data_IF_432857586556
#
_entry.id   IF_432857586556
#
_cell.length_a   1.000
_cell.length_b   1.000
_cell.length_c   1.000
_cell.angle_alpha   90.00
_cell.angle_beta   90.00
_cell.angle_gamma   90.00
#
_symmetry.space_group_name_H-M   'P 1'
#
loop_
_entity.id
_entity.type
_entity.pdbx_description
1 polymer ?
#
# COMPACT_ATOMS: atom_id res chain seq x y z
N UNK A 1 -6.42 -23.67 16.73
CA UNK A 1 -6.28 -23.91 15.19
C UNK A 1 -5.39 -22.83 14.68
N UNK A 2 -4.25 -23.48 14.00
CA UNK A 2 -3.47 -22.37 13.14
C UNK A 2 -3.32 -22.67 11.56
N UNK A 3 -3.37 -21.33 11.33
CA UNK A 3 -3.13 -20.88 9.46
C UNK A 3 -2.02 -20.36 9.15
N UNK A 4 -1.56 -20.84 7.75
CA UNK A 4 -0.71 -19.89 7.23
C UNK A 4 -0.72 -20.05 6.04
N UNK A 5 -1.34 -19.46 4.97
CA UNK A 5 -0.44 -19.01 3.76
C UNK A 5 -0.36 -18.39 2.95
N UNK A 6 -0.15 -18.11 1.32
CA UNK A 6 1.05 -17.60 0.57
C UNK A 6 0.27 -16.84 0.04
N UNK A 7 0.62 -15.34 0.02
CA UNK A 7 -0.24 -14.47 -1.42
C UNK A 7 1.03 -14.11 -2.48
N UNK A 8 0.36 -14.11 -3.62
CA UNK A 8 0.99 -13.86 -4.47
C UNK A 8 0.34 -12.41 -4.99
N UNK A 9 0.91 -11.01 -5.30
CA UNK A 9 0.27 -10.44 -5.76
C UNK A 9 0.85 -9.95 -6.70
N UNK A 10 0.29 -9.46 -8.30
CA UNK A 10 0.65 -9.17 -9.24
C UNK A 10 -0.11 -7.40 -9.55
N UNK A 11 0.92 -6.51 -9.61
CA UNK A 11 1.49 -5.10 -9.88
C UNK A 11 1.43 -4.49 -10.94
N UNK A 12 0.87 -3.93 -11.38
CA UNK A 12 0.42 -3.22 -12.95
C UNK A 12 0.87 -1.46 -12.58
N UNK A 13 1.83 -1.02 -12.93
CA UNK A 13 2.41 0.61 -12.64
C UNK A 13 2.73 0.91 -14.37
N UNK A 14 1.51 1.66 -14.20
CA UNK A 14 1.85 2.75 -15.89
C UNK A 14 1.66 3.89 -15.56
N UNK A 15 2.73 4.71 -15.81
CA UNK A 15 2.51 6.43 -15.65
C UNK A 15 3.25 7.22 -16.62
N UNK A 16 2.36 8.46 -17.25
CA UNK A 16 2.63 9.52 -18.09
C UNK A 16 3.16 10.84 -17.56
N UNK A 17 3.82 11.20 -17.61
CA UNK A 17 4.35 12.45 -17.46
C UNK A 17 5.07 13.29 -18.28
N UNK A 18 4.03 14.82 -18.47
CA UNK A 18 4.40 15.87 -19.80
C UNK A 18 5.89 16.34 -19.15
N UNK A 19 6.79 16.42 -20.74
CA UNK A 19 8.05 16.96 -20.38
C UNK A 19 8.38 18.31 -20.99
N UNK A 20 8.23 19.64 -20.24
CA UNK A 20 8.51 20.66 -20.86
C UNK A 20 9.69 20.64 -21.87
N UNK A 21 9.57 21.30 -23.50
CA UNK A 21 10.69 20.96 -24.64
C UNK A 21 11.80 22.13 -24.00
N UNK A 22 10.92 23.43 -23.41
CA UNK A 22 11.97 24.42 -23.47
C UNK A 22 12.09 25.31 -24.83
N UNK A 23 11.82 24.49 -26.07
CA UNK A 23 12.03 25.10 -27.60
C UNK A 23 10.46 25.84 -28.04
N UNK A 24 10.58 26.52 -28.41
CA UNK A 24 9.67 27.86 -29.10
C UNK A 24 8.60 26.45 -29.89
N UNK A 25 7.75 26.45 -30.27
CA UNK A 25 6.67 26.11 -31.72
C UNK A 25 6.97 24.35 -30.75
N UNK A 26 7.92 24.17 -30.09
CA UNK A 26 7.26 22.16 -29.94
C UNK A 26 6.33 22.24 -28.62
N UNK A 27 5.26 21.22 -29.08
CA UNK A 27 4.23 20.83 -27.85
C UNK A 27 5.30 19.91 -26.46
N UNK A 28 5.05 19.89 -25.81
CA UNK A 28 5.65 18.79 -24.54
C UNK A 28 5.74 17.57 -24.98
N UNK A 29 6.85 17.38 -24.65
CA UNK A 29 7.49 16.04 -24.32
C UNK A 29 6.88 15.07 -23.42
N UNK A 30 6.74 13.75 -23.93
CA UNK A 30 6.07 12.86 -22.86
C UNK A 30 7.29 11.47 -22.26
N UNK A 31 7.32 11.40 -20.77
CA UNK A 31 7.88 10.36 -20.37
C UNK A 31 6.79 9.05 -19.87
N UNK A 32 7.07 8.31 -20.51
CA UNK A 32 6.23 6.88 -20.05
C UNK A 32 6.75 6.15 -19.12
N UNK A 33 6.64 5.24 -18.58
CA UNK A 33 6.87 4.21 -17.72
C UNK A 33 5.90 3.34 -17.42
N UNK A 34 6.18 1.76 -18.03
CA UNK A 34 5.39 0.83 -17.28
C UNK A 34 6.27 -0.68 -17.51
N UNK A 35 5.30 -1.08 -16.27
CA UNK A 35 6.26 -2.62 -16.27
C UNK A 35 5.14 -2.85 -14.91
N UNK A 36 5.21 -4.32 -15.02
CA UNK A 36 4.08 -5.24 -14.44
C UNK A 36 5.68 -6.06 -13.40
N UNK A 37 5.22 -6.66 -12.23
CA UNK A 37 5.79 -7.13 -11.28
C UNK A 37 4.95 -8.23 -10.32
N UNK A 38 5.44 -9.38 -9.92
CA UNK A 38 5.18 -10.23 -8.91
C UNK A 38 6.01 -9.81 -7.44
N UNK A 39 4.72 -9.29 -6.55
CA UNK A 39 5.40 -9.75 -5.12
C UNK A 39 4.84 -10.49 -4.20
N UNK A 40 5.19 -11.87 -3.48
CA UNK A 40 5.06 -12.31 -2.44
C UNK A 40 4.79 -12.19 -0.64
N UNK A 41 3.81 -12.44 -0.18
CA UNK A 41 3.84 -12.21 1.27
C UNK A 41 3.17 -13.69 2.32
N UNK A 42 3.61 -13.54 3.18
CA UNK A 42 2.98 -14.89 3.82
C UNK A 42 1.66 -14.36 5.16
N UNK A 43 0.79 -15.26 5.21
CA UNK A 43 -0.28 -14.20 5.81
C UNK A 43 0.17 -15.90 7.16
N UNK A 44 -0.30 -15.32 8.65
CA UNK A 44 -0.23 -16.20 9.67
C UNK A 44 -1.46 -16.06 10.57
N UNK A 45 -2.41 -16.98 10.64
CA UNK A 45 -3.32 -17.07 11.50
C UNK A 45 -3.26 -17.71 12.84
N UNK A 46 -3.92 -17.59 13.94
CA UNK A 46 -3.92 -18.20 15.30
C UNK A 46 -5.48 -17.85 15.64
N UNK A 47 -6.58 -18.96 15.68
CA UNK A 47 -7.49 -19.18 16.58
C UNK A 47 -7.81 -19.81 18.26
N UNK A 48 -7.44 -19.28 19.38
CA UNK A 48 -7.57 -19.59 20.27
C UNK A 48 -8.99 -20.06 21.41
N UNK A 49 -9.50 -21.42 21.24
CA UNK A 49 -10.76 -21.05 22.39
C UNK A 49 -10.27 -21.21 23.40
N UNK A 50 -10.44 -20.11 24.38
CA UNK A 50 -10.42 -20.65 25.82
C UNK A 50 -11.34 -21.40 26.59
N UNK A 51 -12.54 -20.69 25.86
CA UNK A 51 -13.92 -22.01 26.50
C UNK A 51 -14.36 -21.73 25.49
N UNK A 52 -15.61 -22.72 25.65
CA UNK A 52 -17.14 -23.15 24.32
C UNK A 52 -17.52 -21.64 24.35
N UNK A 53 -17.38 -20.45 24.79
CA UNK A 53 -18.22 -19.53 24.76
C UNK A 53 -16.80 -18.52 24.12
N UNK A 54 -15.96 -18.27 24.33
CA UNK A 54 -14.55 -17.70 24.22
C UNK A 54 -13.83 -17.46 23.09
N UNK A 55 -13.68 -16.98 22.07
CA UNK A 55 -12.41 -17.03 21.06
C UNK A 55 -11.53 -16.18 21.43
N UNK A 56 -10.11 -15.69 20.89
CA UNK A 56 -9.48 -14.92 20.66
C UNK A 56 -8.81 -15.73 19.06
N UNK A 57 -8.51 -14.67 18.27
CA UNK A 57 -8.02 -14.14 17.00
C UNK A 57 -6.86 -13.56 16.79
N UNK A 58 -5.75 -14.18 16.10
CA UNK A 58 -4.63 -13.38 15.68
C UNK A 58 -4.53 -13.49 14.03
N UNK A 59 -4.26 -12.42 13.95
CA UNK A 59 -3.92 -12.65 12.36
C UNK A 59 -2.54 -11.49 11.75
N UNK A 60 -1.66 -11.92 11.20
CA UNK A 60 -0.09 -11.48 10.62
C UNK A 60 -0.27 -11.52 8.67
N UNK A 61 -0.49 -10.85 8.60
CA UNK A 61 0.31 -10.19 7.01
C UNK A 61 1.51 -9.71 6.69
N UNK A 62 2.19 -10.59 6.24
CA UNK A 62 3.67 -10.03 5.73
C UNK A 62 3.55 -8.41 4.82
N UNK A 63 4.54 -7.91 4.82
CA UNK A 63 4.77 -6.64 3.63
C UNK A 63 4.90 -7.75 2.34
N UNK A 64 4.22 -6.53 1.32
CA UNK A 64 5.17 -7.22 0.04
C UNK A 64 5.54 -5.90 -0.44
N UNK A 65 7.15 -6.58 -1.41
CA UNK A 65 7.66 -5.79 -2.20
C UNK A 65 6.88 -5.64 -3.74
N UNK A 66 6.94 -4.52 -4.42
CA UNK A 66 6.99 -4.47 -5.47
C UNK A 66 7.61 -3.87 -6.40
N UNK A 67 8.79 -4.47 -7.02
CA UNK A 67 9.57 -3.43 -7.67
C UNK A 67 9.36 -3.84 -9.26
N UNK A 68 9.14 -2.49 -9.82
CA UNK A 68 9.01 -2.51 -10.82
C UNK A 68 10.15 -1.66 -11.64
N UNK A 69 10.75 -2.18 -12.95
CA UNK A 69 11.69 -2.01 -13.72
C UNK A 69 11.50 -1.43 -14.94
N UNK A 70 11.38 -0.09 -15.39
CA UNK A 70 11.30 -0.19 -17.21
C UNK A 70 12.37 1.13 -17.32
N UNK A 71 12.67 1.04 -18.73
CA UNK A 71 13.15 1.56 -19.49
C UNK A 71 12.71 2.95 -20.05
N UNK A 72 12.67 3.87 -19.70
CA UNK A 72 12.10 5.38 -19.92
C UNK A 72 11.81 5.21 -21.57
N UNK A 73 10.68 6.06 -21.64
CA UNK A 73 10.23 5.70 -22.95
C UNK A 73 9.89 7.07 -23.19
N UNK A 74 10.86 7.97 -23.46
CA UNK A 74 10.18 9.44 -24.25
C UNK A 74 10.31 9.46 -25.20
N UNK A 75 8.70 10.13 -25.66
CA UNK A 75 8.43 10.51 -27.08
C UNK A 75 8.40 12.09 -27.02
N UNK A 76 8.12 12.38 -28.13
CA UNK A 76 7.37 13.80 -29.04
C UNK A 76 8.98 15.05 -27.97
N UNK A 77 10.15 14.79 -28.22
CA UNK A 77 11.13 15.57 -27.39
C UNK A 77 11.58 15.98 -28.64
N UNK A 78 11.97 17.83 -27.94
CA UNK A 78 12.53 18.67 -29.27
C UNK A 78 14.03 18.31 -29.19
N UNK A 79 14.79 18.40 -30.62
CA UNK A 79 16.05 18.24 -30.97
C UNK A 79 16.94 18.41 -29.84
N UNK A 80 17.32 20.02 -29.11
CA UNK A 80 17.65 20.44 -28.09
C UNK A 80 17.53 19.07 -27.10
N UNK A 81 16.01 19.40 -26.16
CA UNK A 81 16.54 17.89 -25.17
C UNK A 81 16.78 16.93 -25.37
N UNK A 82 16.89 16.36 -26.49
CA UNK A 82 16.83 14.78 -26.69
C UNK A 82 18.42 14.70 -27.05
N UNK A 83 19.16 15.99 -27.37
CA UNK A 83 20.41 15.87 -27.37
C UNK A 83 20.97 15.60 -26.11
N UNK A 84 20.84 16.52 -25.53
CA UNK A 84 21.10 16.83 -23.75
C UNK A 84 20.74 15.51 -22.70
N UNK A 85 19.67 14.62 -22.88
CA UNK A 85 19.31 13.34 -22.41
C UNK A 85 20.10 12.31 -23.30
N UNK A 86 20.51 12.16 -24.05
CA UNK A 86 21.47 11.37 -24.72
C UNK A 86 23.05 12.02 -24.59
N UNK A 87 23.15 12.77 -24.33
CA UNK A 87 24.48 13.06 -23.56
C UNK A 87 24.95 13.04 -22.24
N UNK A 88 23.58 12.78 -21.66
CA UNK A 88 23.84 12.29 -20.26
C UNK A 88 23.30 10.90 -20.05
N UNK A 89 23.48 9.77 -20.83
CA UNK A 89 22.99 8.57 -20.92
C UNK A 89 21.59 8.29 -20.72
N UNK A 90 20.18 9.69 -20.10
CA UNK A 90 19.04 9.11 -19.94
C UNK A 90 18.32 8.69 -20.48
N UNK A 91 18.42 8.84 -21.83
CA UNK A 91 17.67 8.28 -22.85
C UNK A 91 17.04 6.60 -22.72
N UNK A 92 17.71 6.45 -22.23
CA UNK A 92 17.91 4.78 -22.15
C UNK A 92 18.22 4.19 -21.17
N UNK A 93 17.98 5.14 -19.70
CA UNK A 93 18.11 4.38 -18.65
C UNK A 93 17.04 4.04 -18.13
N UNK A 94 17.49 2.95 -16.87
CA UNK A 94 16.32 1.93 -16.67
C UNK A 94 16.01 2.86 -14.89
N UNK A 95 14.75 2.72 -15.06
CA UNK A 95 13.86 3.30 -13.72
C UNK A 95 13.42 2.59 -12.98
N UNK A 96 13.80 2.81 -11.75
CA UNK A 96 13.17 1.75 -10.63
C UNK A 96 12.04 2.34 -9.84
N UNK A 97 11.13 1.72 -9.88
CA UNK A 97 10.11 1.94 -9.07
C UNK A 97 9.72 1.25 -7.82
N UNK A 98 9.85 1.28 -6.31
CA UNK A 98 9.55 0.47 -5.08
C UNK A 98 8.43 0.52 -4.69
N UNK A 99 7.38 0.01 -4.42
CA UNK A 99 6.27 0.14 -3.71
C UNK A 99 5.75 -0.99 -2.82
N UNK A 100 5.79 -0.54 -1.69
CA UNK A 100 6.10 -1.47 -0.61
C UNK A 100 4.05 -1.92 0.36
N UNK A 101 3.76 -3.16 -0.21
CA UNK A 101 2.41 -3.04 0.51
C UNK A 101 2.15 -3.61 1.80
N UNK A 102 2.11 -2.55 2.87
CA UNK A 102 2.27 -2.35 4.23
C UNK A 102 1.73 -3.78 4.96
N UNK A 103 2.52 -4.38 5.61
CA UNK A 103 2.50 -5.53 6.86
C UNK A 103 1.06 -4.71 7.72
N UNK A 104 0.55 -5.81 8.50
CA UNK A 104 -0.85 -5.95 9.51
C UNK A 104 -0.72 -7.19 10.52
N UNK A 105 -1.40 -6.40 11.34
CA UNK A 105 -1.17 -6.98 12.66
C UNK A 105 -2.70 -6.94 13.05
N UNK A 106 -3.98 -8.24 13.46
CA UNK A 106 -4.77 -7.75 13.77
C UNK A 106 -4.74 -9.38 15.43
N UNK A 107 -5.91 -8.41 16.32
CA UNK A 107 -5.88 -9.17 17.71
C UNK A 107 -7.73 -8.95 17.54
N UNK A 108 -8.33 -10.07 17.92
CA UNK A 108 -9.90 -10.23 17.63
C UNK A 108 -10.27 -10.75 19.18
N UNK A 109 -11.35 -10.56 19.88
CA UNK A 109 -12.04 -11.32 20.87
C UNK A 109 -13.44 -11.32 20.56
N UNK A 110 -13.51 -12.84 20.72
CA UNK A 110 -15.31 -12.95 20.82
C UNK A 110 -15.66 -13.60 22.00
N UNK A 111 -16.35 -13.45 22.63
CA UNK A 111 -17.36 -13.69 23.86
C UNK A 111 -18.30 -13.76 24.23
N UNK A 112 -19.06 -15.28 23.89
CA UNK A 112 -20.50 -15.25 24.48
C UNK A 112 -20.56 -14.63 26.49
N UNK A 113 -21.62 -13.84 26.55
CA UNK A 113 -21.99 -13.22 27.61
C UNK A 113 -23.15 -14.63 28.41
N UNK A 114 -23.74 -14.74 27.49
CA UNK A 114 -24.81 -15.62 28.02
C UNK A 114 -25.66 -16.22 26.52
N UNK A 115 -26.88 -17.19 26.57
CA UNK A 115 -27.49 -17.43 25.32
C UNK A 115 -27.78 -16.50 24.25
N UNK A 116 -28.36 -15.38 25.23
CA UNK A 116 -28.85 -13.78 24.64
C UNK A 116 -27.72 -12.96 23.58
N UNK A 117 -26.27 -13.13 24.23
CA UNK A 117 -25.82 -11.68 24.46
C UNK A 117 -23.93 -12.43 24.13
N UNK A 118 -23.33 -11.71 22.96
CA UNK A 118 -22.33 -11.78 22.53
C UNK A 118 -21.15 -10.57 22.38
N UNK A 119 -20.43 -10.60 22.80
CA UNK A 119 -19.35 -9.44 22.94
C UNK A 119 -18.47 -9.76 21.74
N UNK A 120 -18.04 -8.70 21.27
CA UNK A 120 -16.74 -8.80 20.08
C UNK A 120 -16.29 -7.56 20.16
N UNK A 121 -14.75 -7.69 19.82
CA UNK A 121 -13.39 -6.56 19.91
C UNK A 121 -12.62 -6.80 19.33
N UNK A 122 -11.68 -6.05 18.42
CA UNK A 122 -10.91 -5.83 18.14
C UNK A 122 -9.85 -4.92 17.93
N UNK A 123 -8.61 -4.95 17.75
CA UNK A 123 -7.59 -4.01 17.68
C UNK A 123 -6.76 -4.62 16.45
N UNK A 124 -6.70 -3.63 15.82
CA UNK A 124 -5.58 -3.83 14.54
C UNK A 124 -4.44 -2.96 14.25
N UNK A 125 -3.05 -3.20 13.71
CA UNK A 125 -2.14 -2.00 13.37
C UNK A 125 -1.70 -2.51 11.62
N UNK A 126 -1.37 -1.09 10.79
CA UNK A 126 -0.81 -1.31 9.58
C UNK A 126 0.37 -0.66 9.31
N UNK A 127 0.90 -0.78 9.02
CA UNK A 127 2.86 -0.21 8.93
C UNK A 127 2.50 0.48 7.52
N UNK A 128 1.73 1.69 7.28
CA UNK A 128 1.05 2.87 5.87
C UNK A 128 2.47 3.47 6.43
N UNK A 129 3.33 3.45 7.22
CA UNK A 129 4.68 4.46 6.96
C UNK A 129 5.85 3.78 5.73
N UNK A 130 5.83 2.39 5.34
CA UNK A 130 6.76 1.88 4.83
C UNK A 130 6.03 1.88 3.58
N UNK A 131 4.77 2.19 3.05
CA UNK A 131 3.85 2.52 1.65
C UNK A 131 4.59 3.80 1.41
N UNK A 132 4.53 4.39 2.65
CA UNK A 132 4.55 6.01 2.08
C UNK A 132 6.14 6.31 2.08
N UNK A 133 7.23 5.43 1.58
CA UNK A 133 8.82 4.78 1.45
C UNK A 133 8.72 4.71 -0.09
N UNK A 134 8.65 5.92 -1.34
CA UNK A 134 8.56 5.35 -2.31
C UNK A 134 9.89 5.68 -2.82
N UNK A 135 10.90 4.28 -3.70
CA UNK A 135 12.07 4.29 -3.82
C UNK A 135 11.95 4.42 -5.34
N UNK A 136 12.89 5.79 -5.99
CA UNK A 136 12.89 5.68 -7.39
C UNK A 136 14.37 5.92 -7.42
N UNK A 137 15.00 5.17 -8.30
CA UNK A 137 15.95 4.66 -9.03
C UNK A 137 16.32 4.87 -10.34
N UNK A 138 17.35 5.97 -10.96
CA UNK A 138 17.62 6.09 -12.03
C UNK A 138 18.89 5.09 -12.08
N UNK A 139 19.01 3.91 -12.83
CA UNK A 139 20.32 3.07 -13.07
C UNK A 139 20.68 3.20 -14.57
N UNK A 140 22.13 2.88 -14.87
CA UNK A 140 22.73 2.29 -16.42
C UNK A 140 22.90 4.28 -16.59
N UNK A 141 22.77 5.12 -16.30
CA UNK A 141 23.43 6.38 -16.47
C UNK A 141 25.10 6.48 -15.79
N UNK A 142 25.68 7.94 -16.23
CA UNK A 142 27.36 8.30 -15.68
C UNK A 142 27.03 8.57 -14.52
N UNK A 143 26.12 8.52 -14.66
CA UNK A 143 25.54 9.04 -12.60
C UNK A 143 24.18 8.78 -12.19
N UNK A 144 24.63 7.36 -11.70
CA UNK A 144 23.45 6.31 -11.41
C UNK A 144 22.44 7.06 -9.66
N UNK A 145 21.91 7.82 -9.70
CA UNK A 145 20.47 8.52 -9.11
C UNK A 145 19.81 7.57 -8.00
N UNK A 146 19.73 7.22 -7.11
CA UNK A 146 17.98 7.08 -6.23
C UNK A 146 17.59 7.96 -5.28
N UNK A 147 16.69 8.10 -5.35
CA UNK A 147 16.05 9.18 -4.02
C UNK A 147 14.54 8.10 -3.37
N UNK A 148 14.62 8.13 -2.32
CA UNK A 148 13.56 7.63 -1.39
C UNK A 148 12.69 9.13 -1.20
N UNK A 149 12.03 8.96 -1.64
CA UNK A 149 10.70 10.17 -1.59
C UNK A 149 9.72 9.36 0.07
N UNK A 150 9.91 9.90 0.80
CA UNK A 150 8.93 10.00 2.14
C UNK A 150 7.66 10.54 2.07
N UNK A 151 6.76 10.08 1.58
CA UNK A 151 5.49 10.77 1.75
C UNK A 151 4.50 10.65 3.31
N UNK A 152 5.55 10.79 4.53
CA UNK A 152 5.52 10.60 5.70
C UNK A 152 3.88 9.95 6.56
N UNK A 153 3.55 8.98 5.76
CA UNK A 153 2.57 8.34 6.39
C UNK A 153 3.42 7.61 7.74
N UNK A 154 2.00 7.85 8.42
CA UNK A 154 1.91 6.97 9.58
C UNK A 154 1.40 5.64 9.52
N UNK A 155 2.01 4.85 10.74
CA UNK A 155 0.98 3.45 11.29
C UNK A 155 -0.33 3.89 11.53
N UNK A 156 -1.13 3.43 11.11
CA UNK A 156 -2.56 3.58 11.55
C UNK A 156 -3.03 1.80 12.11
N UNK A 157 -3.71 2.61 13.91
CA UNK A 157 -4.32 1.65 14.16
C UNK A 157 -5.98 1.31 14.03
N UNK A 158 -6.55 0.69 14.40
CA UNK A 158 -7.67 -0.23 14.21
C UNK A 158 -8.15 -0.41 15.81
N UNK A 159 -9.59 0.04 15.97
CA UNK A 159 -10.34 -0.34 17.11
C UNK A 159 -11.64 -0.41 17.11
N UNK A 160 -12.28 -1.77 17.28
CA UNK A 160 -13.62 -2.06 16.89
C UNK A 160 -14.48 -2.81 18.53
N UNK A 161 -15.31 -2.48 18.47
CA UNK A 161 -16.12 -2.83 19.94
C UNK A 161 -17.74 -3.56 19.05
N UNK A 162 -17.71 -4.65 19.00
CA UNK A 162 -19.22 -4.92 18.73
C UNK A 162 -20.23 -5.72 19.67
N UNK A 163 -21.26 -5.90 19.30
CA UNK A 163 -21.73 -7.01 20.41
C UNK A 163 -22.72 -7.28 19.50
N UNK A 164 -23.58 -8.68 20.02
CA UNK A 164 -24.86 -9.55 19.41
C UNK A 164 -25.77 -9.55 20.16
N UNK A 165 -26.97 -9.61 20.09
CA UNK A 165 -28.14 -10.03 20.31
C UNK A 165 -29.65 -10.82 20.10
N UNK A 166 -29.31 -12.14 20.27
CA UNK A 166 -30.32 -12.87 19.62
C UNK A 166 -31.79 -12.48 20.50
N UNK A 167 -32.71 -12.00 19.50
CA UNK A 167 -34.15 -11.85 20.09
C UNK A 167 -34.52 -13.13 20.37
N UNK A 168 -34.22 -14.05 19.43
CA UNK A 168 -35.21 -14.76 19.08
C UNK A 168 -34.80 -15.59 18.00
N UNK A 169 -34.84 -17.18 17.77
CA UNK A 169 -34.05 -18.00 17.10
C UNK A 169 -33.60 -17.56 15.59
N UNK A 170 -34.57 -17.24 14.87
CA UNK A 170 -34.47 -16.39 13.19
C UNK A 170 -34.00 -15.15 13.62
N UNK A 171 -33.93 -14.25 14.59
CA UNK A 171 -33.55 -13.35 14.53
C UNK A 171 -32.36 -12.44 15.48
N UNK A 172 -31.14 -12.52 15.01
CA UNK A 172 -29.91 -11.83 15.54
C UNK A 172 -29.84 -10.51 15.24
N UNK A 173 -29.61 -9.56 16.05
CA UNK A 173 -29.10 -8.07 16.22
C UNK A 173 -27.23 -8.23 16.28
N UNK A 174 -26.78 -7.01 15.31
CA UNK A 174 -26.02 -7.18 15.43
C UNK A 174 -25.37 -5.28 15.43
N UNK A 175 -25.02 -5.17 16.33
CA UNK A 175 -24.09 -3.42 16.41
C UNK A 175 -22.63 -3.28 16.85
N UNK A 176 -22.17 -2.56 16.37
CA UNK A 176 -20.81 -2.10 16.33
C UNK A 176 -20.28 -0.67 16.66
N UNK A 177 -18.91 -0.60 17.19
CA UNK A 177 -18.31 1.30 16.55
C UNK A 177 -17.25 0.56 16.29
N UNK A 178 -16.39 1.38 15.25
CA UNK A 178 -15.21 1.44 15.43
C UNK A 178 -14.23 2.51 14.65
N UNK A 179 -13.30 2.79 15.33
CA UNK A 179 -12.46 3.83 14.99
C UNK A 179 -10.75 3.70 14.16
N UNK A 180 -10.68 4.37 13.53
CA UNK A 180 -9.09 3.98 12.29
C UNK A 180 -8.61 5.66 12.49
N UNK A 181 -7.52 5.24 13.25
CA UNK A 181 -6.26 6.32 12.98
C UNK A 181 -5.82 6.83 12.00
N UNK A 182 -5.33 8.17 11.90
CA UNK A 182 -5.34 8.88 10.06
C UNK A 182 -4.04 8.12 9.75
N UNK A 183 -4.02 7.97 8.49
CA UNK A 183 -2.85 7.77 7.98
C UNK A 183 -1.36 8.58 7.37
N UNK A 184 -2.47 10.11 7.43
CA UNK A 184 -1.73 11.48 7.40
C UNK A 184 -1.87 12.21 8.67
N UNK A 185 -0.50 12.99 8.84
CA UNK A 185 -0.82 14.42 9.74
C UNK A 185 -0.02 15.27 9.23
N UNK A 186 -1.39 16.23 9.14
CA UNK A 186 -0.93 18.15 8.56
C UNK A 186 -1.42 18.05 7.27
N UNK A 187 -1.55 18.91 6.53
CA UNK A 187 -1.94 19.77 5.94
C UNK A 187 -1.31 19.37 4.22
N UNK A 188 -0.72 18.09 4.18
CA UNK A 188 -0.17 18.26 2.62
C UNK A 188 -0.31 16.44 2.89
N UNK A 189 -1.45 16.47 1.65
CA UNK A 189 -1.37 15.12 1.12
C UNK A 189 -0.76 15.28 -0.21
N UNK A 190 0.27 14.59 -0.75
CA UNK A 190 0.93 14.31 -1.64
C UNK A 190 -0.12 13.51 -2.91
N UNK A 191 -1.16 12.65 -2.49
CA UNK A 191 -1.50 11.92 -3.31
C UNK A 191 -3.01 12.06 -3.48
N UNK A 192 -3.50 13.20 -2.66
CA UNK A 192 -4.77 13.59 -3.01
C UNK A 192 -5.04 15.15 -3.04
N UNK A 193 -5.43 15.46 -3.37
CA UNK A 193 -6.12 16.86 -3.92
C UNK A 193 -6.61 17.69 -2.62
N UNK A 194 -5.88 18.66 -1.42
CA UNK A 194 -6.69 18.97 -0.70
C UNK A 194 -7.79 19.80 -1.08
N UNK A 195 -9.18 19.74 -0.73
CA UNK A 195 -10.36 20.75 -1.40
C UNK A 195 -10.46 21.78 -0.03
#
# INVERSE_FOLDING_TARGET
>A
SLGASVNAMYGIYSTQVAINNVAPGFGDGRLKIDDNTWGWGLNLGLLYEIDPGTRLGLTWNSQIDLDFKSSAKFSNLAPVLNTVLRNRGTLDADIKVGINVPQQAMASIFTQVNDRWALLGSVGWQQWSKFGQVQLGIEDTANPVSVTQNLKFKDTWHVALGAQHRISEPWLLNFGVAYDSAMQSGDVSPLLPVN
#
